data_IF_614047296562
#
_entry.id   IF_614047296562
#
_cell.length_a   1.000
_cell.length_b   1.000
_cell.length_c   1.000
_cell.angle_alpha   90.00
_cell.angle_beta   90.00
_cell.angle_gamma   90.00
#
_symmetry.space_group_name_H-M   'P 1'
#
loop_
_entity.id
_entity.type
_entity.pdbx_description
1 polymer ?
#
# COMPACT_ATOMS: atom_id res chain seq x y z
N UNK A 1 -0.68 25.43 0.63
CA UNK A 1 -1.30 24.60 -0.13
C UNK A 1 -2.45 24.64 -0.88
N UNK A 2 -3.06 25.66 -0.30
CA UNK A 2 -4.57 26.05 -1.12
C UNK A 2 -4.12 26.51 -1.97
N UNK A 3 -3.15 27.46 -2.59
CA UNK A 3 -2.75 28.08 -3.86
C UNK A 3 -2.59 27.21 -4.74
N UNK A 4 -2.18 25.86 -4.69
CA UNK A 4 -1.85 24.91 -5.64
C UNK A 4 -2.85 23.76 -6.42
N UNK A 5 -3.27 23.48 -5.16
CA UNK A 5 -4.25 22.90 -5.36
C UNK A 5 -5.45 23.50 -6.33
N UNK A 6 -5.41 24.98 -6.46
CA UNK A 6 -6.27 25.99 -7.28
C UNK A 6 -5.46 25.98 -8.66
N UNK A 7 -4.40 25.97 -8.72
CA UNK A 7 -3.72 25.82 -9.89
C UNK A 7 -3.80 24.60 -11.04
N UNK A 8 -3.94 23.58 -9.87
CA UNK A 8 -4.36 22.28 -11.15
C UNK A 8 -6.05 22.05 -11.38
N UNK A 9 -6.67 23.06 -10.62
CA UNK A 9 -7.88 23.11 -11.42
C UNK A 9 -8.61 24.06 -12.37
N UNK A 10 -7.61 24.69 -12.42
CA UNK A 10 -7.20 25.33 -14.08
C UNK A 10 -6.96 24.84 -14.93
N UNK A 11 -6.53 23.39 -15.15
CA UNK A 11 -6.27 22.33 -16.25
C UNK A 11 -7.58 21.67 -16.20
N UNK A 12 -8.03 21.82 -17.59
CA UNK A 12 -9.30 20.59 -17.78
C UNK A 12 -8.57 19.22 -18.75
N UNK A 13 -7.85 18.86 -17.88
CA UNK A 13 -8.05 17.17 -18.27
C UNK A 13 -7.46 16.10 -17.80
N UNK A 14 -8.33 14.83 -17.84
CA UNK A 14 -8.07 13.92 -17.04
C UNK A 14 -7.18 13.23 -16.02
N UNK A 15 -5.86 14.20 -16.75
CA UNK A 15 -4.70 13.78 -15.53
C UNK A 15 -4.61 14.69 -14.35
N UNK A 16 -5.05 16.01 -14.60
CA UNK A 16 -5.47 16.78 -13.44
C UNK A 16 -6.27 16.35 -12.51
N UNK A 17 -7.19 15.50 -12.31
CA UNK A 17 -8.14 14.88 -11.33
C UNK A 17 -7.06 14.03 -10.80
N UNK A 18 -6.84 13.17 -11.48
CA UNK A 18 -5.10 12.12 -10.68
C UNK A 18 -4.38 13.27 -10.16
N UNK A 19 -3.63 14.06 -10.49
CA UNK A 19 -2.44 14.94 -9.89
C UNK A 19 -3.23 15.72 -8.38
N UNK A 20 -4.64 15.76 -8.62
CA UNK A 20 -5.41 16.33 -7.69
C UNK A 20 -5.22 16.19 -6.16
N UNK A 21 -5.68 14.62 -6.63
CA UNK A 21 -5.79 13.26 -5.61
C UNK A 21 -4.62 13.43 -4.77
N UNK A 22 -3.64 13.10 -5.41
CA UNK A 22 -1.92 12.80 -5.19
C UNK A 22 -1.67 13.62 -4.28
N UNK A 23 -1.71 15.16 -4.90
CA UNK A 23 -1.11 15.87 -4.05
C UNK A 23 -2.29 16.40 -3.00
N UNK A 24 -3.24 16.55 -2.50
CA UNK A 24 -4.24 16.29 -1.93
C UNK A 24 -4.14 15.24 -0.91
N UNK A 25 -3.95 13.98 -0.90
CA UNK A 25 -3.34 12.97 -0.29
C UNK A 25 -1.96 13.46 0.19
N UNK A 26 -1.51 13.59 -0.34
CA UNK A 26 0.03 13.71 0.43
C UNK A 26 0.28 14.92 1.31
N UNK A 27 -0.81 15.88 0.89
CA UNK A 27 -1.14 16.96 1.63
C UNK A 27 -1.80 16.48 3.44
N UNK A 28 -2.95 15.64 2.96
CA UNK A 28 -3.24 15.07 4.34
C UNK A 28 -2.57 13.86 4.62
N UNK A 29 -1.39 13.25 4.60
CA UNK A 29 -0.43 12.00 4.53
C UNK A 29 -0.43 12.15 6.25
N UNK A 30 -0.69 10.91 6.64
CA UNK A 30 -0.37 10.55 8.11
C UNK A 30 -1.73 11.58 9.24
N UNK A 31 -2.46 12.19 8.82
CA UNK A 31 -3.61 13.03 9.54
C UNK A 31 -4.66 12.80 9.92
N UNK A 32 -5.22 11.52 9.64
CA UNK A 32 -6.10 10.91 9.98
C UNK A 32 -7.95 11.51 9.78
N UNK A 33 -7.56 12.60 9.02
CA UNK A 33 -8.61 13.33 8.61
C UNK A 33 -9.92 12.60 8.22
N UNK A 34 -10.96 11.87 8.84
CA UNK A 34 -11.72 10.96 8.38
C UNK A 34 -12.84 11.41 7.37
N UNK A 35 -13.08 12.63 7.27
CA UNK A 35 -13.71 13.48 5.51
C UNK A 35 -12.90 13.64 4.89
N UNK A 36 -11.65 13.49 4.50
CA UNK A 36 -11.26 13.67 3.77
C UNK A 36 -10.89 11.61 3.11
N UNK A 37 -10.81 10.68 3.66
CA UNK A 37 -11.02 9.37 3.93
C UNK A 37 -12.29 9.29 3.27
N UNK A 38 -13.61 9.79 3.74
CA UNK A 38 -14.81 9.48 3.40
C UNK A 38 -14.87 9.99 1.92
N UNK A 39 -14.62 11.74 1.98
CA UNK A 39 -14.20 12.19 0.11
C UNK A 39 -13.74 11.56 -0.89
N UNK A 40 -12.70 10.29 -0.76
CA UNK A 40 -11.64 9.83 -1.31
C UNK A 40 -12.30 8.70 -1.78
N UNK A 41 -13.15 7.68 -0.84
CA UNK A 41 -14.01 6.77 -0.78
C UNK A 41 -15.27 6.99 -1.74
N UNK A 42 -16.08 7.89 -1.45
CA UNK A 42 -16.72 8.57 -2.75
C UNK A 42 -16.69 8.77 -3.73
N UNK A 43 -15.27 9.09 -4.13
CA UNK A 43 -14.63 9.05 -5.32
C UNK A 43 -14.90 7.44 -5.98
N UNK A 44 -14.06 6.75 -5.22
CA UNK A 44 -14.44 5.19 -5.54
C UNK A 44 -15.56 4.56 -5.85
N UNK A 45 -16.75 4.88 -5.23
CA UNK A 45 -18.26 4.50 -5.14
C UNK A 45 -18.79 5.49 -6.46
N UNK A 46 -18.49 6.57 -6.65
CA UNK A 46 -19.26 7.15 -7.73
C UNK A 46 -19.48 6.74 -9.19
N UNK A 47 -18.74 5.41 -9.33
CA UNK A 47 -18.76 4.82 -10.61
C UNK A 47 -19.31 3.67 -10.68
N UNK A 48 -19.89 2.84 -8.99
CA UNK A 48 -20.12 2.04 -8.88
C UNK A 48 -21.78 2.31 -9.18
N UNK A 49 -22.41 3.22 -8.74
CA UNK A 49 -23.84 4.01 -8.86
C UNK A 49 -24.33 4.25 -10.23
N UNK A 50 -23.01 4.60 -10.95
CA UNK A 50 -23.48 4.47 -13.00
C UNK A 50 -23.59 3.31 -13.40
N UNK A 51 -22.67 2.58 -13.00
CA UNK A 51 -23.30 1.13 -12.96
C UNK A 51 -24.35 0.58 -12.76
N UNK A 52 -24.96 0.68 -11.85
CA UNK A 52 -26.16 0.10 -11.34
C UNK A 52 -27.68 0.72 -11.92
N UNK A 53 -27.26 1.72 -12.64
CA UNK A 53 -28.08 2.63 -13.33
C UNK A 53 -28.08 2.26 -14.74
N UNK A 54 -27.85 1.43 -15.55
CA UNK A 54 -27.73 0.97 -16.45
C UNK A 54 -29.32 0.14 -16.34
N UNK A 55 -30.78 -0.12 -16.55
CA UNK A 55 -31.41 -0.72 -16.47
C UNK A 55 -31.23 -1.88 -17.89
N UNK A 56 -31.81 -3.22 -17.25
CA UNK A 56 -32.08 -4.13 -18.01
C UNK A 56 -32.57 -4.01 -19.28
N UNK A 57 -32.12 -4.29 -20.60
CA UNK A 57 -32.93 -4.23 -22.30
C UNK A 57 -33.53 -5.42 -21.94
N UNK A 58 -34.98 -5.06 -21.36
CA UNK A 58 -36.05 -6.44 -22.02
C UNK A 58 -36.20 -6.40 -23.03
N UNK A 59 -36.64 -7.62 -23.31
CA UNK A 59 -36.68 -8.80 -24.34
C UNK A 59 -38.24 -8.39 -25.22
N UNK A 60 -38.19 -7.10 -26.37
CA UNK A 60 -39.10 -7.87 -27.55
C UNK A 60 -40.48 -7.03 -27.57
N UNK A 61 -40.92 -6.71 -28.85
CA UNK A 61 -40.22 -6.37 -30.30
C UNK A 61 -41.00 -5.18 -31.28
N UNK A 62 -40.81 -4.75 -31.98
CA UNK A 62 -41.39 -4.18 -33.13
C UNK A 62 -41.76 -2.58 -33.18
N UNK A 63 -41.42 -1.84 -34.31
CA UNK A 63 -42.00 -1.37 -35.35
C UNK A 63 -41.77 0.42 -35.44
N UNK A 64 -40.88 0.44 -36.42
CA UNK A 64 -40.99 1.85 -37.46
C UNK A 64 -40.33 3.33 -37.18
N UNK A 65 -39.38 3.70 -37.95
CA UNK A 65 -39.54 5.20 -38.29
C UNK A 65 -38.65 6.07 -38.14
N UNK A 66 -37.28 6.22 -39.06
CA UNK A 66 -36.73 7.29 -39.34
C UNK A 66 -36.53 8.37 -38.53
N UNK A 67 -34.63 8.53 -38.78
CA UNK A 67 -33.87 9.78 -38.89
C UNK A 67 -33.89 10.51 -38.28
N UNK A 68 -32.46 10.78 -37.07
CA UNK A 68 -31.41 11.44 -37.15
C UNK A 68 -29.90 10.90 -36.30
N UNK A 69 -28.94 10.86 -37.25
CA UNK A 69 -28.18 10.41 -36.83
C UNK A 69 -27.31 11.76 -36.57
N UNK A 70 -27.71 11.64 -34.95
CA UNK A 70 -26.40 12.41 -34.47
C UNK A 70 -25.38 11.76 -34.01
N UNK A 71 -24.14 11.66 -34.35
CA UNK A 71 -22.91 10.91 -34.09
C UNK A 71 -22.53 11.32 -32.57
N UNK A 72 -23.42 10.76 -31.55
CA UNK A 72 -22.62 10.75 -30.61
C UNK A 72 -21.05 10.42 -30.01
N UNK A 73 -20.29 11.78 -30.12
CA UNK A 73 -19.52 11.51 -29.85
C UNK A 73 -18.65 10.57 -28.59
N UNK A 74 -17.73 9.71 -28.70
CA UNK A 74 -17.36 8.77 -28.12
C UNK A 74 -17.13 9.30 -26.64
N UNK A 75 -17.84 8.79 -25.91
CA UNK A 75 -17.42 9.40 -23.96
C UNK A 75 -16.46 8.88 -23.98
N UNK A 76 -14.85 9.27 -23.29
CA UNK A 76 -14.43 9.02 -23.06
C UNK A 76 -14.00 7.78 -21.96
N UNK A 77 -13.55 6.91 -21.91
CA UNK A 77 -13.87 6.21 -20.67
C UNK A 77 -13.31 6.75 -19.42
N UNK A 78 -13.59 6.74 -18.18
CA UNK A 78 -13.10 7.83 -17.34
C UNK A 78 -11.90 6.67 -16.79
N UNK A 79 -10.53 7.20 -16.18
CA UNK A 79 -9.76 6.56 -16.06
C UNK A 79 -9.78 5.89 -15.59
N UNK A 80 -9.20 4.25 -15.38
CA UNK A 80 -9.34 3.09 -14.31
C UNK A 80 -8.01 3.53 -13.71
N UNK A 81 -7.45 4.11 -14.14
CA UNK A 81 -6.00 4.71 -13.19
C UNK A 81 -6.31 5.47 -12.10
N UNK A 82 -7.36 6.21 -12.15
CA UNK A 82 -7.59 7.43 -11.02
C UNK A 82 -7.94 6.67 -9.98
N UNK A 83 -8.58 5.16 -10.23
CA UNK A 83 -9.41 5.28 -9.03
C UNK A 83 -8.10 3.93 -7.98
N UNK A 84 -7.39 3.61 -8.47
CA UNK A 84 -6.02 2.71 -8.32
C UNK A 84 -5.01 4.32 -7.03
N UNK A 85 -5.25 4.92 -7.52
CA UNK A 85 -4.54 6.82 -6.82
C UNK A 85 -5.24 6.79 -5.80
N UNK A 86 -6.64 6.48 -5.47
CA UNK A 86 -7.52 6.86 -4.55
C UNK A 86 -7.52 5.65 -3.88
N UNK A 87 -7.24 4.81 -3.72
CA UNK A 87 -7.19 3.39 -3.20
C UNK A 87 -5.74 3.85 -2.28
N UNK A 88 -4.62 3.84 -2.89
CA UNK A 88 -3.65 4.69 -2.17
C UNK A 88 -3.53 5.94 -1.54
N UNK A 89 -4.30 6.90 -2.04
CA UNK A 89 -4.15 7.91 -1.10
C UNK A 89 -5.27 7.70 0.40
N UNK A 90 -6.50 6.71 0.24
CA UNK A 90 -6.65 6.29 2.04
C UNK A 90 -5.68 5.86 2.37
N UNK A 91 -4.79 4.66 2.19
CA UNK A 91 -4.01 4.02 3.17
C UNK A 91 -3.05 4.99 3.22
N UNK A 92 -2.40 6.24 2.53
CA UNK A 92 -1.67 7.60 3.05
C UNK A 92 -2.43 7.94 4.28
N UNK A 93 -3.42 8.41 3.71
CA UNK A 93 -4.04 9.25 5.14
C UNK A 93 -4.42 8.33 6.55
N UNK A 94 -4.22 7.20 6.31
CA UNK A 94 -4.84 6.50 7.50
C UNK A 94 -3.74 5.97 8.01
N UNK A 95 -2.62 5.88 7.46
CA UNK A 95 -1.24 5.56 8.15
C UNK A 95 -0.90 5.99 9.71
N UNK A 96 -0.69 7.02 9.64
CA UNK A 96 -0.57 7.94 10.58
C UNK A 96 -1.25 7.35 12.05
N UNK A 97 -2.45 6.56 11.90
CA UNK A 97 -3.50 6.82 13.50
C UNK A 97 -3.94 5.31 13.39
N UNK A 98 -3.55 4.87 14.15
CA UNK A 98 -4.13 3.08 14.20
C UNK A 98 -5.23 2.82 14.45
N UNK A 99 -6.41 3.57 14.62
CA UNK A 99 -7.92 3.98 14.74
C UNK A 99 -8.56 4.06 12.95
N UNK A 100 -7.58 4.62 12.52
CA UNK A 100 -7.82 5.06 11.05
C UNK A 100 -7.21 3.92 10.18
N UNK A 101 -6.08 3.29 10.69
CA UNK A 101 -5.47 1.53 9.56
C UNK A 101 -6.91 0.85 9.78
N UNK A 102 -7.45 0.41 11.14
CA UNK A 102 -8.63 -0.57 11.52
C UNK A 102 -9.40 -0.31 10.69
N UNK A 103 -9.63 1.09 10.25
CA UNK A 103 -11.08 1.29 9.55
C UNK A 103 -10.86 1.53 8.29
N UNK A 104 -9.84 1.83 7.64
CA UNK A 104 -9.26 1.80 6.49
C UNK A 104 -8.85 -0.09 5.95
N UNK A 105 -8.42 -0.63 6.59
CA UNK A 105 -8.58 -2.33 6.64
C UNK A 105 -9.75 -2.59 6.38
N UNK A 106 -11.35 -2.71 7.03
CA UNK A 106 -12.50 -3.04 7.17
C UNK A 106 -13.05 -2.40 5.17
N UNK A 107 -12.66 -1.27 4.98
CA UNK A 107 -13.13 -0.71 3.90
C UNK A 107 -12.51 -1.48 2.86
N UNK A 108 -10.50 -1.32 3.13
CA UNK A 108 -10.47 -2.34 1.82
C UNK A 108 -11.05 -3.57 1.25
N UNK A 109 -12.11 -4.25 2.71
CA UNK A 109 -12.29 -5.86 2.71
C UNK A 109 -14.27 -5.65 1.68
N UNK A 110 -14.06 -4.44 2.27
CA UNK A 110 -15.50 -3.93 1.24
C UNK A 110 -14.95 -3.98 -0.34
N UNK A 111 -14.27 -2.99 -0.37
CA UNK A 111 -13.31 -2.57 -2.16
C UNK A 111 -12.81 -4.48 -2.82
N UNK A 112 -12.29 -5.13 -2.31
CA UNK A 112 -12.12 -6.44 -2.61
C UNK A 112 -13.30 -7.20 -3.09
N UNK A 113 -14.57 -6.93 -2.35
CA UNK A 113 -15.86 -7.77 -2.91
C UNK A 113 -16.82 -6.58 -3.76
N UNK A 114 -16.51 -5.66 -4.04
CA UNK A 114 -17.57 -4.74 -4.57
C UNK A 114 -16.66 -3.72 -5.77
N UNK A 115 -15.05 -3.86 -5.36
CA UNK A 115 -14.55 -2.75 -6.23
C UNK A 115 -14.63 -3.47 -7.48
N UNK A 116 -13.37 -2.80 -9.18
CA UNK A 116 -13.39 -3.21 -9.91
C UNK A 116 -12.18 -4.10 -10.02
N UNK A 117 -11.78 -4.33 -11.25
CA UNK A 117 -10.04 -5.18 -11.39
C UNK A 117 -8.83 -4.35 -10.97
N UNK A 118 -9.10 -3.34 -11.25
CA UNK A 118 -8.00 -1.72 -11.01
C UNK A 118 -7.65 -2.12 -9.41
N UNK A 119 -9.23 -1.71 -8.63
CA UNK A 119 -9.35 -1.87 -7.77
C UNK A 119 -8.58 -3.09 -6.28
N UNK A 120 -9.07 -4.12 -7.24
CA UNK A 120 -8.63 -5.32 -6.48
C UNK A 120 -6.67 -5.45 -6.78
N UNK A 121 -6.09 -5.19 -7.70
CA UNK A 121 -4.97 -5.49 -7.63
C UNK A 121 -4.23 -3.93 -6.38
N UNK A 122 -4.74 -3.03 -6.46
CA UNK A 122 -4.06 -1.82 -6.04
C UNK A 122 -4.28 -1.79 -4.32
N UNK A 123 -5.55 -2.94 -3.72
CA UNK A 123 -5.69 -2.70 -2.39
C UNK A 123 -4.80 -3.59 -1.75
N UNK A 124 -3.94 -4.97 -1.79
CA UNK A 124 -3.14 -5.25 -1.15
C UNK A 124 -1.58 -4.19 -0.98
N UNK A 125 -1.58 -3.72 -2.02
CA UNK A 125 -0.75 -2.74 -1.79
C UNK A 125 -0.90 -1.58 -0.82
N UNK A 126 -2.30 -1.30 -1.00
CA UNK A 126 -2.90 -0.06 0.47
C UNK A 126 -2.72 -0.85 1.83
N UNK A 127 -2.84 -2.23 2.10
CA UNK A 127 -2.94 -2.92 3.17
C UNK A 127 -1.53 -2.81 3.30
N UNK A 128 -0.40 -3.06 2.73
CA UNK A 128 0.82 -2.79 2.77
C UNK A 128 1.55 -1.59 3.33
N UNK A 129 0.98 -0.20 2.49
CA UNK A 129 1.02 0.89 3.34
C UNK A 129 1.32 1.19 4.59
N UNK A 130 -0.28 0.78 5.03
CA UNK A 130 -0.91 1.14 6.41
C UNK A 130 0.11 0.23 7.48
N UNK A 131 0.46 -0.74 6.75
CA UNK A 131 1.38 -1.52 7.79
C UNK A 131 2.71 -2.01 7.82
N UNK A 132 3.36 -0.43 7.40
CA UNK A 132 4.88 -0.97 6.93
C UNK A 132 5.87 -1.30 8.29
N UNK A 133 6.51 -2.79 8.32
CA UNK A 133 7.44 -2.78 9.24
C UNK A 133 6.42 -3.65 10.45
N UNK A 134 5.50 -3.37 10.72
CA UNK A 134 4.44 -3.70 11.69
C UNK A 134 3.72 -4.82 11.27
N UNK A 135 3.84 -6.11 11.69
CA UNK A 135 3.56 -7.45 11.23
C UNK A 135 2.34 -7.63 12.12
N UNK A 136 0.43 -7.81 11.96
CA UNK A 136 0.10 -7.62 13.17
C UNK A 136 -0.67 -9.28 12.09
N UNK A 137 -0.89 -10.14 13.16
CA UNK A 137 -1.77 -11.42 12.29
C UNK A 137 -2.72 -11.05 11.61
N UNK A 138 -3.89 -10.42 11.78
CA UNK A 138 -5.23 -10.30 10.36
C UNK A 138 -4.91 -9.99 9.81
N UNK A 139 -3.26 -8.97 9.33
CA UNK A 139 -3.37 -8.55 7.90
C UNK A 139 -2.30 -9.67 7.02
N UNK A 140 -1.93 -10.57 7.72
CA UNK A 140 -0.95 -11.40 7.46
C UNK A 140 -1.99 -12.59 7.15
N UNK A 141 -3.09 -12.97 7.47
CA UNK A 141 -4.25 -13.89 7.45
C UNK A 141 -4.82 -13.11 5.74
N UNK A 142 -5.16 -12.26 5.82
CA UNK A 142 -5.88 -11.40 5.15
C UNK A 142 -4.95 -11.32 3.67
N UNK A 143 -3.42 -10.81 3.78
CA UNK A 143 -2.55 -10.97 2.23
C UNK A 143 -2.69 -12.42 1.95
N UNK A 144 -2.38 -13.07 3.09
CA UNK A 144 -2.25 -15.13 2.70
C UNK A 144 -3.64 -15.30 2.04
N UNK A 145 -4.62 -14.89 1.96
CA UNK A 145 -6.05 -15.37 0.99
C UNK A 145 -5.74 -14.63 -0.12
N UNK A 146 -5.26 -13.45 -0.19
CA UNK A 146 -5.36 -12.63 -1.66
C UNK A 146 -3.65 -13.49 -2.76
N UNK A 147 -2.77 -13.76 -1.80
CA UNK A 147 -1.88 -14.64 -2.64
C UNK A 147 -2.15 -15.71 -3.78
N UNK A 148 -2.77 -16.31 -3.40
CA UNK A 148 -2.99 -17.66 -3.77
C UNK A 148 -4.48 -17.21 -4.81
N UNK A 149 -4.86 -15.87 -5.21
CA UNK A 149 -5.81 -15.49 -6.21
C UNK A 149 -5.62 -16.26 -7.63
N UNK A 150 -6.28 -16.48 -8.51
CA UNK A 150 -6.50 -16.68 -9.86
C UNK A 150 -6.04 -15.37 -10.98
N UNK A 151 -5.76 -14.15 -10.57
CA UNK A 151 -5.22 -13.66 -10.76
C UNK A 151 -4.02 -13.13 -10.62
N UNK A 152 -3.23 -13.90 -11.57
CA UNK A 152 -1.47 -13.33 -11.52
C UNK A 152 -1.08 -11.66 -10.43
N UNK A 153 -1.89 -10.66 -11.44
CA UNK A 153 -1.96 -9.56 -11.21
C UNK A 153 -1.66 -8.94 -9.83
N UNK A 154 -3.08 -9.61 -9.15
CA UNK A 154 -3.33 -9.29 -7.64
C UNK A 154 -2.77 -10.16 -6.64
N UNK A 155 -2.37 -11.26 -7.01
CA UNK A 155 -1.13 -12.08 -6.54
C UNK A 155 0.56 -11.58 -6.45
N UNK A 156 0.74 -10.98 -7.15
CA UNK A 156 1.99 -10.34 -7.37
C UNK A 156 1.96 -9.31 -6.26
N UNK A 157 0.85 -8.31 -6.23
CA UNK A 157 0.98 -7.23 -5.58
C UNK A 157 1.12 -7.81 -3.93
N UNK A 158 -0.20 -8.88 -3.85
CA UNK A 158 -0.07 -9.52 -2.44
C UNK A 158 1.21 -9.81 -1.89
N UNK A 159 2.08 -10.49 -2.68
CA UNK A 159 3.14 -11.14 -2.02
C UNK A 159 3.95 -9.65 -1.99
N UNK A 160 4.16 -8.68 -2.88
CA UNK A 160 5.04 -7.64 -2.37
C UNK A 160 4.72 -7.07 -1.65
N UNK A 161 3.26 -7.19 -1.01
CA UNK A 161 2.90 -6.27 -0.13
C UNK A 161 3.16 -7.39 1.58
N UNK A 162 2.98 -8.38 1.47
CA UNK A 162 3.35 -9.42 2.76
C UNK A 162 4.80 -8.72 3.01
N UNK A 163 5.72 -8.72 1.90
CA UNK A 163 7.20 -8.62 1.93
C UNK A 163 6.97 -7.35 3.00
N UNK A 164 6.57 -6.03 2.42
CA UNK A 164 6.56 -4.62 2.92
C UNK A 164 5.74 -4.89 4.43
N UNK A 165 5.08 -5.93 4.64
CA UNK A 165 4.78 -5.87 6.18
C UNK A 165 5.46 -5.89 6.66
N UNK A 166 6.50 -7.35 6.42
CA UNK A 166 7.63 -7.75 7.39
C UNK A 166 9.16 -7.60 7.20
N UNK A 167 9.31 -5.51 6.91
CA UNK A 167 10.73 -5.54 6.53
C UNK A 167 11.26 -5.65 7.74
N UNK A 168 12.55 -6.27 7.69
CA UNK A 168 13.45 -6.53 8.78
C UNK A 168 12.93 -6.76 10.37
N UNK A 169 11.47 -7.12 10.23
CA UNK A 169 11.27 -8.27 11.23
C UNK A 169 11.52 -9.79 11.93
N UNK A 170 12.11 -10.09 10.60
CA UNK A 170 12.71 -11.05 10.74
C UNK A 170 11.57 -12.01 11.44
N UNK A 171 10.22 -12.19 11.20
CA UNK A 171 9.15 -13.22 11.55
C UNK A 171 9.27 -14.43 10.71
N UNK A 172 9.35 -15.11 11.94
CA UNK A 172 9.56 -16.86 11.11
C UNK A 172 8.09 -17.23 10.70
N UNK A 173 7.03 -17.44 11.05
CA UNK A 173 5.84 -17.34 10.44
C UNK A 173 5.89 -16.92 8.51
N UNK A 174 5.79 -15.35 8.81
CA UNK A 174 5.97 -14.87 7.78
C UNK A 174 7.23 -15.49 6.45
N UNK A 175 8.29 -15.74 7.10
CA UNK A 175 9.37 -16.03 6.28
C UNK A 175 9.18 -17.57 5.73
N UNK A 176 8.36 -18.40 6.49
CA UNK A 176 7.90 -19.68 6.20
C UNK A 176 6.93 -19.68 5.37
N UNK A 177 6.18 -19.24 5.32
CA UNK A 177 4.65 -18.66 4.48
C UNK A 177 5.55 -17.77 2.73
N UNK A 178 6.56 -17.35 2.97
CA UNK A 178 6.65 -16.68 1.62
C UNK A 178 7.94 -17.93 1.25
N UNK A 179 8.78 -18.96 1.72
CA UNK A 179 9.01 -20.50 1.49
C UNK A 179 8.36 -21.32 0.93
N UNK A 180 7.32 -21.66 1.73
CA UNK A 180 6.64 -22.49 0.63
C UNK A 180 5.89 -21.88 -0.47
N UNK A 181 5.75 -20.58 -0.70
CA UNK A 181 4.92 -19.94 -2.08
C UNK A 181 6.31 -19.70 -3.05
N UNK A 182 7.44 -19.69 -2.83
CA UNK A 182 8.64 -20.29 -3.27
C UNK A 182 8.34 -21.14 -4.32
N UNK A 183 8.05 -22.68 -3.90
CA UNK A 183 7.61 -23.54 -4.02
C UNK A 183 6.35 -23.85 -5.01
N UNK A 184 5.81 -23.21 -4.57
CA UNK A 184 4.41 -23.14 -5.69
C UNK A 184 4.69 -22.38 -6.95
N UNK A 185 5.37 -21.35 -6.64
CA UNK A 185 5.44 -20.43 -7.74
C UNK A 185 6.54 -20.69 -8.80
N UNK A 186 7.29 -21.92 -8.28
CA UNK A 186 8.65 -22.43 -9.35
C UNK A 186 8.47 -21.74 -11.00
N UNK A 187 7.28 -22.69 -11.10
CA UNK A 187 7.35 -22.70 -13.15
C UNK A 187 6.69 -20.72 -13.53
N UNK A 188 6.50 -20.10 -12.10
CA UNK A 188 6.37 -18.49 -13.01
C UNK A 188 7.55 -17.95 -12.89
N UNK A 189 8.07 -17.09 -13.43
CA UNK A 189 9.75 -16.55 -12.76
C UNK A 189 9.15 -15.07 -12.52
N UNK A 190 8.26 -14.76 -13.28
CA UNK A 190 7.70 -13.49 -12.83
C UNK A 190 7.33 -12.99 -11.17
N UNK A 191 6.64 -14.31 -10.52
CA UNK A 191 5.95 -14.80 -9.30
C UNK A 191 7.42 -14.64 -8.50
N UNK A 192 7.73 -16.20 -8.79
CA UNK A 192 9.00 -16.61 -8.37
C UNK A 192 10.42 -15.13 -8.15
N UNK A 193 10.64 -14.26 -8.94
CA UNK A 193 11.47 -12.83 -8.84
C UNK A 193 10.77 -11.79 -7.74
N UNK A 194 9.40 -11.75 -7.56
CA UNK A 194 8.67 -11.38 -6.69
C UNK A 194 8.96 -11.79 -5.13
N UNK A 195 8.83 -12.96 -5.26
CA UNK A 195 8.40 -13.75 -3.70
C UNK A 195 9.88 -13.62 -3.53
N UNK A 196 11.08 -13.46 -4.46
CA UNK A 196 12.72 -13.49 -3.53
C UNK A 196 13.13 -12.06 -3.19
N UNK A 197 12.15 -10.97 -3.78
CA UNK A 197 12.26 -9.52 -3.54
C UNK A 197 11.55 -9.60 -1.92
N UNK A 198 10.54 -9.81 -1.66
CA UNK A 198 10.07 -10.39 -0.67
C UNK A 198 10.66 -11.08 0.16
N UNK A 199 11.48 -11.74 0.24
CA UNK A 199 12.10 -12.60 0.98
C UNK A 199 13.29 -11.72 1.65
N UNK A 200 13.81 -11.24 0.72
CA UNK A 200 14.82 -10.41 0.78
C UNK A 200 14.42 -8.87 1.98
N UNK A 201 13.10 -8.48 1.64
CA UNK A 201 12.82 -7.65 2.43
C UNK A 201 12.76 -7.56 4.09
N UNK A 202 12.48 -9.67 4.59
CA UNK A 202 12.00 -9.56 5.48
C UNK A 202 13.33 -10.13 6.20
N UNK A 203 13.98 -9.97 5.33
CA UNK A 203 15.63 -10.27 6.47
C UNK A 203 17.13 -9.12 5.85
N UNK A 204 16.27 -8.04 5.61
CA UNK A 204 16.47 -6.78 5.37
C UNK A 204 17.80 -6.41 6.35
N UNK A 205 19.33 -6.35 6.32
CA UNK A 205 20.24 -6.33 7.08
C UNK A 205 20.40 -6.89 7.93
N UNK A 206 19.58 -8.30 8.07
CA UNK A 206 19.79 -9.42 9.08
C UNK A 206 18.54 -9.51 10.16
N UNK A 207 17.54 -8.19 9.94
CA UNK A 207 16.33 -7.63 10.58
C UNK A 207 17.02 -6.13 11.57
N UNK A 208 18.06 -6.26 11.23
CA UNK A 208 18.61 -4.54 11.70
C UNK A 208 17.67 -3.39 11.15
N UNK A 209 17.21 -3.05 9.66
CA UNK A 209 17.00 -2.26 8.85
C UNK A 209 15.29 -2.27 8.88
N UNK A 210 14.69 -1.47 9.65
CA UNK A 210 13.01 -1.66 9.16
C UNK A 210 13.04 -0.32 8.19
N UNK A 211 11.62 -0.50 7.79
CA UNK A 211 10.96 0.40 6.89
C UNK A 211 9.77 1.18 7.61
N UNK A 212 10.45 1.95 8.45
CA UNK A 212 9.09 3.04 8.98
C UNK A 212 9.17 4.72 8.95
N UNK A 213 8.45 4.95 7.70
CA UNK A 213 7.79 6.44 7.65
C UNK A 213 8.08 7.19 9.10
N UNK A 214 7.71 6.81 9.68
CA UNK A 214 7.50 7.56 11.39
C UNK A 214 8.63 7.54 11.83
N UNK A 215 8.53 8.54 12.61
CA UNK A 215 9.80 8.38 13.80
C UNK A 215 8.66 9.13 15.45
N UNK A 216 9.54 8.74 16.21
CA UNK A 216 8.79 8.10 17.74
C UNK A 216 7.15 7.99 17.60
N UNK A 217 6.79 6.59 18.25
CA UNK A 217 5.48 6.46 18.28
C UNK A 217 4.72 7.00 17.24
N UNK A 218 4.70 6.72 16.13
CA UNK A 218 3.99 7.48 15.10
C UNK A 218 3.39 8.87 15.13
N UNK A 219 4.40 9.59 15.91
CA UNK A 219 4.21 11.12 15.86
C UNK A 219 5.20 11.95 14.56
N UNK A 220 5.88 12.14 14.19
CA UNK A 220 6.84 12.54 13.51
C UNK A 220 6.78 11.93 12.07
N UNK A 221 6.26 12.35 11.10
CA UNK A 221 6.18 11.73 9.52
C UNK A 221 7.39 12.13 8.83
N UNK A 222 8.50 11.39 8.64
CA UNK A 222 9.30 11.96 7.67
C UNK A 222 8.68 11.99 5.92
N UNK A 223 9.11 13.17 5.31
CA UNK A 223 8.30 13.17 3.84
C UNK A 223 9.27 12.42 2.98
N UNK A 224 10.35 12.92 2.85
CA UNK A 224 11.17 11.69 1.93
C UNK A 224 11.23 10.72 2.04
N UNK A 225 10.83 9.87 3.37
CA UNK A 225 10.42 8.37 3.37
C UNK A 225 8.95 8.20 2.57
N UNK A 226 8.14 8.97 2.90
CA UNK A 226 6.60 8.71 2.34
C UNK A 226 6.61 8.91 0.71
N UNK A 227 7.59 9.41 0.49
CA UNK A 227 7.65 9.38 -0.78
C UNK A 227 8.53 8.66 -1.87
N UNK A 228 9.56 7.95 -1.28
CA UNK A 228 9.84 6.85 -1.87
C UNK A 228 9.17 5.76 -1.39
N UNK A 229 8.32 5.66 -0.55
CA UNK A 229 7.63 4.38 -0.12
C UNK A 229 6.15 4.72 -1.55
N UNK A 230 6.01 5.86 -1.65
CA UNK A 230 4.66 5.96 -2.51
C UNK A 230 5.34 5.75 -3.56
N UNK A 231 6.27 6.47 -3.90
CA UNK A 231 6.70 6.61 -5.55
C UNK A 231 7.34 4.67 -6.18
N UNK A 232 7.42 3.78 -5.05
CA UNK A 232 7.10 2.21 -5.08
C UNK A 232 6.01 1.99 -5.33
N UNK A 233 4.82 2.00 -4.92
CA UNK A 233 3.87 1.58 -4.80
C UNK A 233 2.87 1.84 -6.18
N UNK A 234 3.10 3.42 -6.62
CA UNK A 234 2.53 4.02 -7.54
C UNK A 234 3.53 3.10 -8.72
N UNK A 235 4.17 2.56 -9.16
CA UNK A 235 4.93 1.68 -10.19
C UNK A 235 4.31 0.08 -10.04
N UNK A 236 4.34 -0.66 -8.81
CA UNK A 236 3.67 -1.72 -8.57
C UNK A 236 2.16 -1.74 -9.02
N UNK A 237 1.56 -0.34 -9.63
CA UNK A 237 0.13 -0.43 -10.19
C UNK A 237 0.03 -1.10 -11.18
N UNK A 238 1.13 -0.88 -11.86
CA UNK A 238 1.57 -1.90 -13.14
C UNK A 238 2.81 -2.62 -13.39
N UNK A 239 2.87 -3.70 -12.54
CA UNK A 239 4.20 -4.62 -11.76
C UNK A 239 5.03 -5.28 -13.12
N UNK A 240 3.83 -5.76 -14.09
CA UNK A 240 4.63 -6.47 -14.99
C UNK A 240 5.10 -5.69 -16.51
N UNK A 241 5.01 -4.65 -16.29
CA UNK A 241 5.43 -3.71 -17.45
C UNK A 241 6.12 -2.80 -16.87
N UNK A 242 6.66 -2.59 -15.71
CA UNK A 242 7.45 -1.23 -15.24
C UNK A 242 9.03 -2.34 -14.66
N UNK A 243 8.30 -3.09 -13.33
CA UNK A 243 9.16 -3.91 -12.63
C UNK A 243 9.38 -4.98 -13.15
N UNK A 244 8.96 -5.85 -13.76
CA UNK A 244 9.65 -6.84 -14.15
C UNK A 244 10.17 -7.13 -15.44
N UNK A 245 9.64 -5.77 -16.07
CA UNK A 245 10.71 -6.16 -17.57
C UNK A 245 12.05 -5.00 -17.65
N UNK A 246 12.03 -3.46 -17.60
CA UNK A 246 12.53 -2.60 -17.79
C UNK A 246 13.21 -1.87 -16.56
N UNK A 247 12.31 -1.58 -15.61
CA UNK A 247 12.73 -0.61 -14.38
C UNK A 247 12.75 -0.96 -13.40
N UNK A 248 13.41 -2.44 -13.49
CA UNK A 248 14.03 -3.39 -11.79
C UNK A 248 14.81 -1.97 -10.57
N UNK A 249 15.13 -1.47 -11.20
CA UNK A 249 16.21 -0.12 -10.52
C UNK A 249 14.93 0.79 -9.50
N UNK A 250 13.84 0.80 -9.93
CA UNK A 250 12.81 2.02 -8.68
C UNK A 250 12.51 1.06 -7.86
N UNK A 251 12.78 -0.18 -7.61
CA UNK A 251 13.17 -0.63 -6.05
C UNK A 251 14.27 0.25 -5.35
N UNK A 252 14.71 0.64 -5.56
CA UNK A 252 15.81 0.89 -5.06
C UNK A 252 15.08 2.71 -4.18
N UNK A 253 14.56 2.78 -4.53
CA UNK A 253 13.91 4.47 -3.85
C UNK A 253 13.44 3.80 -2.73
N UNK A 254 13.23 2.74 -1.88
CA UNK A 254 12.89 2.06 -0.88
C UNK A 254 14.22 2.25 0.08
N UNK A 255 15.31 2.62 -0.86
CA UNK A 255 16.75 3.32 -0.18
C UNK A 255 15.93 4.65 1.02
N UNK A 256 15.18 5.37 0.50
CA UNK A 256 14.99 6.42 1.44
C UNK A 256 14.09 6.15 2.17
N UNK A 257 13.65 5.20 2.86
CA UNK A 257 12.77 4.80 3.72
C UNK A 257 13.63 3.89 5.10
N UNK A 258 14.55 3.63 4.18
CA UNK A 258 15.90 2.65 5.61
C UNK A 258 15.95 3.40 6.61
N UNK A 259 15.27 2.96 7.92
CA UNK A 259 16.56 3.30 9.19
C UNK A 259 17.04 2.62 9.58
N UNK A 260 17.99 2.35 10.24
CA UNK A 260 18.70 1.52 10.77
C UNK A 260 18.53 1.21 12.27
N UNK A 261 18.16 0.37 12.71
CA UNK A 261 18.08 0.01 14.39
C UNK A 261 19.63 -1.21 14.97
N UNK A 262 20.56 -0.28 15.76
CA UNK A 262 21.50 -1.02 15.74
C UNK A 262 21.67 -0.89 17.19
N UNK A 263 21.72 -1.87 18.42
CA UNK A 263 21.72 -1.68 19.90
C UNK A 263 23.22 -2.20 20.11
N UNK A 264 24.08 -1.08 20.54
CA UNK A 264 25.28 -1.45 21.38
C UNK A 264 25.28 -1.57 22.76
N UNK A 265 25.66 -2.53 23.18
CA UNK A 265 25.69 -2.64 24.00
C UNK A 265 26.81 -2.29 24.73
N UNK A 266 27.20 -2.10 25.78
CA UNK A 266 28.44 -1.71 26.86
C UNK A 266 28.58 -1.38 28.18
N UNK A 267 30.02 -2.15 28.53
CA UNK A 267 29.73 -2.01 29.47
C UNK A 267 30.18 -1.11 30.81
N UNK A 268 30.28 -1.20 31.88
CA UNK A 268 30.55 0.42 32.55
C UNK A 268 31.91 0.86 32.42
N UNK A 269 32.77 -0.17 31.70
CA UNK A 269 34.39 0.18 31.28
C UNK A 269 34.43 0.58 29.83
N UNK A 270 33.25 0.61 28.90
CA UNK A 270 32.98 1.13 27.31
C UNK A 270 33.44 0.02 26.71
N UNK A 271 33.77 -1.32 26.83
CA UNK A 271 33.48 -2.58 26.41
C UNK A 271 32.10 -2.78 25.77
N UNK A 272 32.83 -3.40 24.42
CA UNK A 272 31.19 -4.43 23.69
C UNK A 272 30.86 -5.54 24.48
N UNK A 273 29.79 -5.82 25.16
CA UNK A 273 29.51 -7.00 25.08
C UNK A 273 28.43 -6.98 24.48
N UNK A 274 28.33 -8.83 23.79
CA UNK A 274 27.59 -9.57 22.77
C UNK A 274 26.39 -10.06 23.65
N UNK A 275 25.17 -8.70 23.63
CA UNK A 275 23.77 -9.28 24.41
C UNK A 275 22.82 -9.92 23.22
N UNK A 276 22.16 -11.10 23.45
CA UNK A 276 21.08 -11.57 22.23
C UNK A 276 20.23 -11.16 22.18
N UNK A 277 19.38 -10.42 21.44
CA UNK A 277 18.05 -9.32 21.52
C UNK A 277 17.44 -9.87 20.03
N UNK A 278 16.25 -9.76 20.41
CA UNK A 278 15.39 -10.68 19.26
C UNK A 278 14.91 -9.32 18.72
N UNK A 279 15.23 -9.52 17.31
CA UNK A 279 14.87 -8.70 16.24
C UNK A 279 13.16 -8.44 16.06
N UNK A 280 12.78 -7.61 16.50
CA UNK A 280 11.12 -7.37 16.14
C UNK A 280 10.30 -7.05 17.51
N UNK A 281 10.64 -6.89 18.24
CA UNK A 281 10.09 -5.59 19.36
C UNK A 281 10.29 -4.69 19.07
N UNK A 282 10.12 -3.51 19.35
CA UNK A 282 10.50 -1.78 19.13
C UNK A 282 11.37 -1.89 20.31
N UNK A 283 12.67 -1.26 19.66
CA UNK A 283 13.76 -1.03 20.34
C UNK A 283 13.93 0.66 21.10
N UNK A 284 12.50 1.28 21.18
CA UNK A 284 12.74 2.13 21.24
C UNK A 284 12.25 2.37 23.19
N UNK A 285 11.99 1.07 23.30
CA UNK A 285 11.69 0.98 25.02
C UNK A 285 13.23 0.21 25.50
N UNK A 286 13.88 1.21 26.64
CA UNK A 286 14.77 0.95 26.90
C UNK A 286 13.88 0.34 28.52
N UNK A 287 14.32 -1.17 29.09
CA UNK A 287 13.74 -1.99 29.80
C UNK A 287 14.33 -3.18 29.93
N UNK A 288 14.48 -3.45 31.25
CA UNK A 288 15.02 -5.05 31.77
C UNK A 288 14.19 -5.72 31.07
N UNK A 289 14.72 -6.73 30.25
CA UNK A 289 14.33 -7.96 29.65
C UNK A 289 13.12 -8.91 30.39
N UNK A 290 11.99 -8.71 29.89
CA UNK A 290 10.50 -8.95 30.38
C UNK A 290 9.69 -7.79 30.84
N UNK A 291 9.84 -6.67 31.19
CA UNK A 291 9.15 -5.67 31.28
C UNK A 291 9.37 -4.60 30.63
N UNK A 292 8.60 -4.46 29.10
CA UNK A 292 8.84 -2.89 28.63
C UNK A 292 8.38 -2.15 29.36
N UNK A 293 9.05 -1.02 29.74
CA UNK A 293 8.34 0.79 30.28
C UNK A 293 8.61 1.16 29.54
N UNK A 294 7.58 2.10 28.58
CA UNK A 294 7.39 3.05 27.37
C UNK A 294 7.89 4.46 28.50
N UNK A 295 9.21 5.09 27.77
CA UNK A 295 9.28 6.16 28.39
C UNK A 295 8.82 7.11 28.80
N UNK A 296 7.88 7.46 29.41
CA UNK A 296 7.23 8.85 29.95
C UNK A 296 8.02 10.05 30.00
N UNK A 297 7.75 10.76 28.85
CA UNK A 297 9.05 12.06 28.91
C UNK A 297 9.16 12.93 30.44
N UNK A 298 10.27 13.93 29.94
CA UNK A 298 10.47 15.35 30.19
C UNK A 298 9.94 15.83 29.04
#
# INVERSE_FOLDING_TARGET
>A
MKRQLVFLLVIEHPISKTAQIIVEACAFAGTGNVLKVQAMLHHCDEHINMKEKEPEKDETPAADGAAKEEEKKPETKPDDTFQAFVVIAVALISMGVDIGAEMSLRQFHHLMHYGEPIIWKTVPLAIGLVSVSNPQLPILDTLSKYRHDNDLAVALNAIFAMGLVGVGTNNVCLAQMLRVLAGYYYKEPNCLFIVCVAQGLVHMGKGTIGLNPFFADRSIMSRPAVAGLLAVLTVFTDAKNFILDKYHWMLYFLVTTMYPRFLITVDEKLESMPVTVRVGQALVVVGPAGKPRTISGF
#
